data_IF_702908225910
#
_entry.id   IF_702908225910
#
_cell.length_a   1.000
_cell.length_b   1.000
_cell.length_c   1.000
_cell.angle_alpha   90.00
_cell.angle_beta   90.00
_cell.angle_gamma   90.00
#
_symmetry.space_group_name_H-M   'P 1'
#
loop_
_entity.id
_entity.type
_entity.pdbx_description
1 polymer ?
#
# COMPACT_ATOMS: atom_id res chain seq x y z
N UNK A 1 -29.05 -2.67 -20.62
CA UNK A 1 -29.35 -1.44 -20.77
C UNK A 1 -28.43 -0.66 -19.07
N UNK A 2 -28.01 -0.03 -19.72
CA UNK A 2 -26.40 0.69 -19.57
C UNK A 2 -26.48 1.47 -17.93
N UNK A 3 -26.37 0.50 -16.88
CA UNK A 3 -25.58 1.56 -15.45
C UNK A 3 -25.04 2.64 -15.68
N UNK A 4 -25.08 4.06 -14.96
CA UNK A 4 -24.01 4.81 -15.23
C UNK A 4 -24.02 4.85 -13.62
N UNK A 5 -22.79 5.39 -12.62
CA UNK A 5 -22.35 5.86 -11.51
C UNK A 5 -21.87 7.26 -11.83
N UNK A 6 -22.20 7.57 -10.61
CA UNK A 6 -21.01 9.20 -10.38
C UNK A 6 -20.58 9.23 -9.83
N UNK A 7 -19.52 9.24 -9.70
CA UNK A 7 -17.58 9.58 -8.94
C UNK A 7 -17.58 10.56 -8.89
N UNK A 8 -16.78 11.13 -7.68
CA UNK A 8 -16.25 12.24 -7.46
C UNK A 8 -14.99 12.61 -6.56
N UNK A 9 -14.12 12.78 -7.73
CA UNK A 9 -12.83 12.80 -7.10
C UNK A 9 -12.25 14.08 -6.29
N UNK A 10 -13.06 15.06 -5.92
CA UNK A 10 -12.74 16.06 -4.96
C UNK A 10 -11.79 17.25 -5.97
N UNK A 11 -12.28 17.25 -7.32
CA UNK A 11 -11.74 18.38 -8.13
C UNK A 11 -12.78 19.33 -8.36
N UNK A 12 -12.49 20.73 -8.31
CA UNK A 12 -12.93 21.90 -7.83
C UNK A 12 -12.57 22.29 -9.82
N UNK A 13 -13.49 23.18 -10.15
CA UNK A 13 -14.07 23.93 -11.53
C UNK A 13 -12.84 24.97 -11.10
N UNK A 14 -12.01 25.44 -12.08
CA UNK A 14 -10.95 26.59 -11.98
C UNK A 14 -11.82 27.59 -12.11
N UNK A 15 -11.35 28.52 -10.42
CA UNK A 15 -12.23 29.52 -10.00
C UNK A 15 -13.43 29.20 -9.21
N UNK A 16 -13.80 28.36 -8.97
CA UNK A 16 -14.82 28.15 -7.59
C UNK A 16 -14.07 28.08 -6.22
N UNK A 17 -15.00 28.69 -5.90
CA UNK A 17 -14.54 29.07 -4.23
C UNK A 17 -14.84 27.75 -3.55
N UNK A 18 -13.92 27.13 -2.61
CA UNK A 18 -14.08 25.16 -2.25
C UNK A 18 -14.97 25.47 -1.16
N UNK A 19 -15.41 26.72 -0.45
CA UNK A 19 -15.99 26.86 0.97
C UNK A 19 -17.56 27.18 0.15
N UNK A 20 -18.07 27.55 -0.76
CA UNK A 20 -19.32 27.72 -1.58
C UNK A 20 -19.49 26.66 -2.62
N UNK A 21 -18.31 25.68 -2.91
CA UNK A 21 -19.00 24.68 -3.51
C UNK A 21 -19.16 23.95 -2.78
N UNK A 22 -18.71 23.72 -1.11
CA UNK A 22 -18.72 22.74 -0.31
C UNK A 22 -20.61 22.94 0.26
N UNK A 23 -20.46 23.72 0.00
CA UNK A 23 -22.18 24.42 0.80
C UNK A 23 -23.27 24.04 -0.42
N UNK A 24 -23.03 24.34 -1.70
CA UNK A 24 -23.65 24.16 -2.70
C UNK A 24 -23.73 22.23 -2.80
N UNK A 25 -22.81 21.83 -2.94
CA UNK A 25 -22.75 20.30 -2.55
C UNK A 25 -23.57 19.39 -1.25
N UNK A 26 -23.78 20.24 -0.03
CA UNK A 26 -24.40 19.59 0.79
C UNK A 26 -25.68 20.10 0.68
N UNK A 27 -26.26 21.18 -0.33
CA UNK A 27 -27.71 21.13 -0.25
C UNK A 27 -28.17 20.01 -1.48
N UNK A 28 -27.71 20.11 -2.60
CA UNK A 28 -27.67 18.83 -3.76
C UNK A 28 -28.08 17.82 -2.89
N UNK A 29 -27.23 17.16 -2.17
CA UNK A 29 -26.61 15.71 -1.70
C UNK A 29 -27.15 15.78 -0.46
N UNK A 30 -27.77 16.56 0.54
CA UNK A 30 -27.81 15.95 1.55
C UNK A 30 -27.22 15.57 2.53
N UNK A 31 -26.38 15.86 2.27
CA UNK A 31 -24.84 15.09 2.91
C UNK A 31 -24.65 15.59 3.91
N UNK A 32 -24.25 15.03 5.20
CA UNK A 32 -23.26 15.50 6.58
C UNK A 32 -21.99 16.34 5.85
N UNK A 33 -21.67 17.51 6.70
CA UNK A 33 -20.61 18.14 6.45
C UNK A 33 -19.01 17.36 6.22
N UNK A 34 -19.09 16.64 7.11
CA UNK A 34 -17.89 15.03 7.13
C UNK A 34 -17.83 14.27 5.94
N UNK A 35 -19.10 13.89 5.72
CA UNK A 35 -19.27 13.05 3.93
C UNK A 35 -18.85 14.12 3.01
N UNK A 36 -18.91 15.52 2.95
CA UNK A 36 -18.40 16.29 2.06
C UNK A 36 -16.64 16.99 2.10
N UNK A 37 -16.38 16.84 3.43
CA UNK A 37 -15.17 16.66 3.61
C UNK A 37 -14.31 15.66 3.33
N UNK A 38 -14.75 14.48 3.44
CA UNK A 38 -14.17 13.02 2.91
C UNK A 38 -14.32 13.15 0.80
N UNK A 39 -15.63 13.55 0.73
CA UNK A 39 -15.56 14.00 -1.09
C UNK A 39 -14.26 14.89 -1.30
N UNK A 40 -13.83 15.91 -0.50
CA UNK A 40 -12.70 17.15 -1.12
C UNK A 40 -11.25 15.99 -0.47
N UNK A 41 -11.48 15.02 0.34
CA UNK A 41 -9.98 14.52 0.45
C UNK A 41 -9.60 13.83 -0.69
N UNK A 42 -9.50 14.18 -1.80
CA UNK A 42 -8.79 13.85 -3.37
C UNK A 42 -8.99 12.41 -3.46
N UNK A 43 -9.52 11.53 -3.19
CA UNK A 43 -9.96 10.31 -2.83
C UNK A 43 -11.57 10.08 -4.17
N UNK A 44 -11.22 9.42 -5.14
CA UNK A 44 -12.29 8.71 -5.86
C UNK A 44 -13.83 8.22 -4.73
N UNK A 45 -15.17 8.60 -4.59
CA UNK A 45 -15.90 8.25 -3.42
C UNK A 45 -17.09 8.18 -4.73
N UNK A 46 -17.84 7.24 -4.99
CA UNK A 46 -19.20 6.52 -5.45
C UNK A 46 -20.18 7.68 -4.76
N UNK A 47 -20.84 8.83 -5.44
CA UNK A 47 -22.00 9.30 -4.67
C UNK A 47 -23.51 8.67 -4.80
N UNK A 48 -23.48 8.49 -6.27
CA UNK A 48 -24.49 7.52 -6.80
C UNK A 48 -24.41 6.55 -8.06
N UNK A 49 -25.12 5.43 -7.54
CA UNK A 49 -24.72 3.96 -8.28
C UNK A 49 -26.21 4.22 -8.91
N UNK A 50 -25.97 3.27 -9.83
CA UNK A 50 -27.53 2.66 -10.68
C UNK A 50 -28.41 3.66 -11.64
N UNK A 51 -27.64 4.79 -11.75
CA UNK A 51 -28.24 5.97 -12.78
C UNK A 51 -28.74 5.43 -14.14
N UNK A 52 -29.44 5.48 -14.46
CA UNK A 52 -29.93 5.95 -16.10
C UNK A 52 -28.74 6.97 -16.47
N UNK A 53 -28.40 6.69 -18.24
CA UNK A 53 -27.92 7.41 -18.87
C UNK A 53 -28.68 8.79 -18.92
N UNK A 54 -29.80 9.34 -18.77
CA UNK A 54 -30.73 10.47 -19.40
C UNK A 54 -29.93 10.78 -17.28
N UNK A 55 -30.43 10.24 -16.42
CA UNK A 55 -30.15 10.87 -15.48
C UNK A 55 -28.89 11.03 -14.53
N UNK A 56 -27.66 10.39 -15.35
CA UNK A 56 -26.50 10.47 -14.81
C UNK A 56 -26.00 12.14 -15.51
N UNK A 57 -26.58 12.04 -17.05
CA UNK A 57 -26.16 13.94 -17.33
C UNK A 57 -27.00 14.75 -16.62
N UNK A 58 -27.72 14.50 -16.32
CA UNK A 58 -28.21 15.83 -15.97
C UNK A 58 -27.91 15.76 -13.96
N UNK A 59 -27.19 14.85 -13.56
CA UNK A 59 -26.32 15.23 -12.09
C UNK A 59 -25.02 15.68 -12.64
N UNK A 60 -24.83 15.29 -13.47
CA UNK A 60 -23.35 16.00 -14.49
C UNK A 60 -23.51 17.48 -14.39
N UNK A 61 -24.58 17.65 -14.92
CA UNK A 61 -24.95 19.17 -15.51
C UNK A 61 -25.00 19.85 -13.88
N UNK A 62 -26.19 19.64 -13.32
CA UNK A 62 -26.35 20.01 -11.77
C UNK A 62 -25.13 20.24 -10.66
N UNK A 63 -23.99 19.66 -10.86
CA UNK A 63 -22.63 19.47 -10.04
C UNK A 63 -22.04 20.11 -10.48
N UNK A 64 -21.77 20.38 -12.04
CA UNK A 64 -20.43 20.74 -12.86
C UNK A 64 -20.94 22.49 -12.56
N UNK A 65 -21.97 22.77 -12.79
CA UNK A 65 -23.01 23.85 -11.87
C UNK A 65 -22.46 24.53 -11.12
N UNK A 66 -22.73 23.81 -10.09
CA UNK A 66 -22.20 23.74 -8.70
C UNK A 66 -20.81 24.32 -8.39
N UNK A 67 -19.86 23.92 -9.17
CA UNK A 67 -18.62 23.69 -9.12
C UNK A 67 -17.64 22.44 -9.01
N UNK A 68 -18.29 21.47 -9.20
CA UNK A 68 -17.40 20.30 -8.73
C UNK A 68 -17.56 19.68 -10.29
N UNK A 69 -16.19 19.01 -10.45
CA UNK A 69 -16.08 18.09 -11.94
C UNK A 69 -16.48 16.63 -11.57
N UNK A 70 -17.07 16.13 -11.65
CA UNK A 70 -17.33 14.60 -11.57
C UNK A 70 -17.03 14.09 -12.96
N UNK A 71 -16.60 12.57 -12.26
CA UNK A 71 -16.73 11.83 -13.82
C UNK A 71 -17.99 10.69 -13.58
N UNK A 72 -18.35 10.63 -14.81
CA UNK A 72 -19.54 9.39 -15.38
C UNK A 72 -19.09 8.49 -15.50
N UNK A 73 -19.17 6.92 -15.30
CA UNK A 73 -18.64 6.03 -15.79
C UNK A 73 -19.36 5.02 -15.91
N UNK A 74 -19.59 4.42 -17.06
CA UNK A 74 -20.67 3.07 -17.98
C UNK A 74 -20.34 1.77 -17.17
N UNK A 75 -20.96 1.47 -16.60
CA UNK A 75 -20.48 0.20 -15.77
C UNK A 75 -20.87 -1.32 -17.15
N UNK A 76 -21.09 -0.39 -18.16
CA UNK A 76 -21.05 -1.50 -19.49
C UNK A 76 -19.53 -1.57 -20.28
N UNK A 77 -18.74 -1.72 -19.45
CA UNK A 77 -17.06 -2.14 -20.00
C UNK A 77 -17.11 -2.72 -18.54
N UNK A 78 -16.36 -4.20 -18.99
CA UNK A 78 -15.97 -5.23 -17.67
C UNK A 78 -14.89 -4.04 -17.31
N UNK A 79 -14.82 -4.34 -16.00
CA UNK A 79 -13.30 -4.30 -15.43
C UNK A 79 -12.72 -4.52 -15.98
N UNK A 80 -11.42 -4.18 -16.65
CA UNK A 80 -10.21 -5.04 -17.32
C UNK A 80 -10.15 -6.64 -16.16
N UNK A 81 -10.50 -7.38 -16.68
CA UNK A 81 -9.80 -8.66 -15.92
C UNK A 81 -8.19 -8.64 -16.56
N UNK A 82 -7.70 -8.30 -15.55
CA UNK A 82 -6.09 -8.46 -15.61
C UNK A 82 -5.93 -10.29 -15.70
N UNK A 83 -6.12 -10.11 -16.66
CA UNK A 83 -5.15 -11.63 -17.79
C UNK A 83 -3.42 -11.23 -17.53
N UNK A 84 -3.04 -11.85 -16.32
CA UNK A 84 -1.66 -11.94 -16.65
C UNK A 84 -1.39 -13.14 -16.16
N UNK A 85 -1.47 -13.76 -17.63
CA UNK A 85 -0.45 -14.74 -17.74
C UNK A 85 -0.10 -16.33 -17.04
N UNK A 86 -0.69 -17.06 -17.11
CA UNK A 86 -0.65 -18.74 -16.49
C UNK A 86 1.21 -18.81 -16.96
N UNK A 87 2.22 -19.25 -15.95
CA UNK A 87 3.04 -19.63 -16.68
C UNK A 87 3.72 -21.08 -16.38
N UNK A 88 4.36 -21.75 -16.79
CA UNK A 88 4.07 -23.22 -17.63
C UNK A 88 5.05 -24.08 -16.56
N UNK A 89 4.83 -25.04 -16.78
CA UNK A 89 4.85 -26.35 -15.40
C UNK A 89 6.81 -27.22 -15.58
N UNK A 90 7.03 -26.79 -14.96
CA UNK A 90 8.52 -27.68 -14.48
C UNK A 90 8.74 -28.61 -13.31
N UNK A 91 8.55 -29.23 -13.00
CA UNK A 91 9.68 -30.33 -12.29
C UNK A 91 10.14 -30.24 -10.63
N UNK A 92 10.54 -31.06 -10.32
CA UNK A 92 10.75 -31.31 -9.16
C UNK A 92 11.90 -31.77 -8.23
N UNK A 93 11.51 -30.93 -6.43
CA UNK A 93 12.42 -31.79 -5.46
C UNK A 93 13.90 -30.80 -5.21
N UNK A 94 14.16 -30.39 -3.73
CA UNK A 94 14.16 -31.44 -3.18
C UNK A 94 13.61 -30.69 -1.02
N UNK A 95 13.57 -32.01 -0.48
CA UNK A 95 13.00 -31.22 0.90
C UNK A 95 13.54 -30.64 1.68
N UNK A 96 13.29 -29.54 2.76
CA UNK A 96 13.42 -28.61 3.43
C UNK A 96 12.28 -28.63 4.56
N UNK A 97 12.32 -28.62 6.48
CA UNK A 97 12.03 -29.45 6.47
C UNK A 97 10.36 -28.60 7.69
N UNK A 98 9.44 -29.43 7.85
CA UNK A 98 8.23 -29.03 8.59
C UNK A 98 8.42 -27.99 9.62
N UNK A 99 7.81 -26.76 9.14
CA UNK A 99 7.61 -25.68 9.87
C UNK A 99 6.12 -26.35 10.33
N UNK A 100 5.44 -26.25 12.06
CA UNK A 100 4.30 -26.65 12.26
C UNK A 100 3.27 -25.65 11.67
N UNK A 101 2.66 -26.67 11.11
CA UNK A 101 1.24 -26.06 10.58
C UNK A 101 0.05 -26.01 11.63
N UNK A 102 0.34 -24.17 11.97
CA UNK A 102 -0.48 -23.50 12.35
C UNK A 102 -1.68 -23.61 11.71
N UNK A 103 -2.63 -24.52 12.33
CA UNK A 103 -3.60 -24.92 11.83
C UNK A 103 -4.50 -24.03 10.54
N UNK A 104 -4.16 -24.20 9.35
CA UNK A 104 -4.98 -23.42 8.20
C UNK A 104 -6.47 -23.84 8.87
N UNK A 105 -7.14 -22.77 9.62
CA UNK A 105 -8.48 -23.36 9.40
C UNK A 105 -8.93 -23.05 8.57
N UNK A 106 -9.91 -24.65 8.18
CA UNK A 106 -10.29 -25.05 6.98
C UNK A 106 -10.89 -24.25 6.24
N UNK A 107 -10.66 -24.66 4.87
CA UNK A 107 -11.10 -23.19 3.86
C UNK A 107 -12.35 -23.96 3.83
N UNK A 108 -13.44 -23.33 4.60
CA UNK A 108 -15.02 -24.04 4.52
C UNK A 108 -15.66 -23.04 4.01
N UNK A 109 -16.58 -22.89 4.40
CA UNK A 109 -17.74 -21.86 4.28
C UNK A 109 -18.49 -21.18 5.86
N UNK A 110 -18.44 -20.26 5.81
CA UNK A 110 -18.84 -19.86 6.94
C UNK A 110 -20.27 -20.11 7.08
N UNK A 111 -20.33 -20.98 8.59
CA UNK A 111 -21.73 -21.17 8.77
C UNK A 111 -22.20 -20.73 10.18
N UNK A 112 -23.20 -19.61 9.85
CA UNK A 112 -23.92 -18.82 10.91
C UNK A 112 -24.73 -18.97 11.21
N UNK A 113 -25.29 -19.35 12.35
CA UNK A 113 -26.88 -19.48 12.46
C UNK A 113 -27.25 -17.99 12.83
N UNK A 114 -28.60 -17.15 12.46
CA UNK A 114 -28.76 -16.13 12.65
C UNK A 114 -29.20 -15.87 13.85
N UNK A 115 -29.11 -14.65 14.66
CA UNK A 115 -29.47 -14.21 15.98
C UNK A 115 -30.59 -13.48 16.10
N UNK A 116 -31.43 -12.91 14.69
CA UNK A 116 -32.21 -12.22 14.60
C UNK A 116 -32.75 -11.96 13.30
N UNK A 117 -33.96 -11.25 12.90
CA UNK A 117 -34.36 -10.64 11.51
C UNK A 117 -33.35 -10.18 10.26
N UNK A 118 -32.29 -9.41 10.84
CA UNK A 118 -31.28 -8.55 10.25
C UNK A 118 -30.35 -9.78 9.92
N UNK A 119 -29.70 -10.35 10.61
CA UNK A 119 -28.78 -10.98 10.38
C UNK A 119 -29.77 -12.28 9.15
N UNK A 120 -30.41 -12.35 9.95
CA UNK A 120 -31.31 -14.09 8.82
C UNK A 120 -31.74 -13.26 6.96
N UNK A 121 -31.46 -12.07 7.24
CA UNK A 121 -31.40 -11.44 5.77
C UNK A 121 -29.86 -11.55 5.07
N UNK A 122 -29.08 -12.17 5.60
CA UNK A 122 -27.43 -12.66 5.05
C UNK A 122 -27.66 -13.92 5.00
N UNK A 123 -28.23 -14.88 5.51
CA UNK A 123 -27.88 -16.14 5.61
C UNK A 123 -27.92 -17.11 4.35
N UNK A 124 -28.39 -16.26 2.57
CA UNK A 124 -27.82 -16.77 1.77
C UNK A 124 -26.47 -16.10 1.16
N UNK A 125 -25.94 -15.34 1.78
CA UNK A 125 -24.86 -15.22 1.90
C UNK A 125 -23.41 -16.20 1.52
N UNK A 126 -22.93 -16.66 0.40
CA UNK A 126 -22.09 -17.58 0.21
C UNK A 126 -20.65 -16.86 0.73
N UNK A 127 -19.95 -16.62 1.81
CA UNK A 127 -18.55 -16.21 2.51
C UNK A 127 -17.75 -17.56 2.72
N UNK A 128 -16.17 -16.97 2.21
CA UNK A 128 -15.41 -17.85 2.87
C UNK A 128 -14.95 -17.89 4.77
N UNK A 129 -15.06 -19.09 4.91
CA UNK A 129 -14.46 -19.13 6.32
C UNK A 129 -12.93 -18.71 6.88
N UNK A 130 -12.70 -17.15 6.95
CA UNK A 130 -11.79 -16.90 7.45
C UNK A 130 -11.08 -17.80 8.67
N UNK A 131 -11.96 -17.77 10.00
CA UNK A 131 -11.43 -18.24 11.02
C UNK A 131 -11.29 -16.51 11.95
N UNK A 132 -11.07 -17.02 13.09
CA UNK A 132 -10.81 -15.86 14.13
C UNK A 132 -9.85 -16.59 15.02
N UNK A 133 -8.66 -15.78 14.67
CA UNK A 133 -7.56 -16.00 15.42
C UNK A 133 -7.40 -15.65 17.24
N UNK A 134 -6.65 -16.60 18.46
CA UNK A 134 -7.02 -16.71 19.50
C UNK A 134 -6.43 -15.17 20.20
N UNK A 135 -7.19 -14.35 21.01
CA UNK A 135 -6.69 -13.18 21.96
C UNK A 135 -5.20 -13.33 21.97
N UNK A 136 -4.89 -12.29 21.27
CA UNK A 136 -3.47 -11.90 21.35
C UNK A 136 -2.59 -12.50 20.42
N UNK A 137 -3.12 -13.35 19.49
CA UNK A 137 -1.80 -13.65 18.43
C UNK A 137 -1.84 -12.68 17.32
N UNK A 138 -0.44 -12.79 16.92
CA UNK A 138 -0.42 -11.61 16.13
C UNK A 138 -0.85 -11.83 14.38
N UNK A 139 -1.36 -10.80 13.92
CA UNK A 139 -2.02 -10.80 12.81
C UNK A 139 -1.10 -9.64 11.76
N UNK A 140 -0.08 -9.81 12.51
CA UNK A 140 0.99 -9.32 11.35
C UNK A 140 1.68 -10.40 10.42
N UNK A 141 1.22 -10.25 9.09
CA UNK A 141 2.76 -11.41 8.68
C UNK A 141 4.08 -10.83 8.85
N UNK A 142 4.55 -12.36 8.43
CA UNK A 142 6.11 -12.58 9.29
C UNK A 142 6.91 -11.56 8.24
N UNK A 143 7.43 -10.18 8.83
CA UNK A 143 8.20 -9.74 7.34
C UNK A 143 9.29 -10.81 7.28
N UNK A 144 10.19 -10.89 6.40
CA UNK A 144 10.85 -11.23 6.00
C UNK A 144 12.51 -11.03 6.44
N UNK A 145 13.34 -11.55 6.20
CA UNK A 145 14.09 -11.88 7.25
C UNK A 145 15.62 -10.38 6.11
N UNK A 146 15.66 -9.38 6.49
CA UNK A 146 16.48 -8.62 5.55
C UNK A 146 18.20 -8.90 4.61
N UNK A 147 17.75 -9.11 3.85
CA UNK A 147 19.12 -9.61 3.72
C UNK A 147 20.30 -8.84 3.96
N UNK A 148 20.89 -8.95 4.77
CA UNK A 148 22.43 -7.73 4.67
C UNK A 148 22.82 -7.79 3.09
N UNK A 149 23.24 -6.09 3.16
CA UNK A 149 23.57 -5.44 1.77
C UNK A 149 25.31 -5.82 1.69
N UNK A 150 25.66 -6.23 0.53
CA UNK A 150 27.18 -7.08 0.57
C UNK A 150 28.02 -5.84 -0.07
N UNK A 151 28.37 -5.22 1.15
CA UNK A 151 29.55 -4.10 1.15
C UNK A 151 30.47 -4.49 1.10
N UNK A 152 31.45 -3.96 0.19
CA UNK A 152 33.17 -4.22 0.09
C UNK A 152 33.70 -3.02 0.75
N UNK A 153 34.75 -3.85 1.87
CA UNK A 153 35.09 -3.00 2.64
C UNK A 153 36.71 -2.63 2.50
N UNK A 154 36.87 -3.53 1.55
CA UNK A 154 38.92 -3.46 1.55
C UNK A 154 38.96 -2.27 0.89
N UNK A 155 38.74 -1.65 0.92
CA UNK A 155 39.25 0.02 0.98
C UNK A 155 39.36 0.60 2.15
N UNK A 156 38.70 -0.07 3.01
CA UNK A 156 39.07 1.42 4.45
C UNK A 156 39.82 0.27 5.13
N UNK A 157 40.10 0.76 6.00
CA UNK A 157 41.35 0.69 6.95
C UNK A 157 41.20 1.35 8.60
N UNK A 158 40.71 0.66 9.64
CA UNK A 158 40.73 1.36 10.79
C UNK A 158 41.97 1.07 11.33
N UNK A 159 42.11 2.59 11.84
CA UNK A 159 43.83 2.70 12.63
C UNK A 159 43.12 2.31 14.44
N UNK A 160 44.71 1.93 14.92
CA UNK A 160 44.52 1.33 16.14
C UNK A 160 43.66 2.52 17.42
N UNK A 161 43.39 1.60 18.14
CA UNK A 161 42.68 2.57 19.25
C UNK A 161 43.18 3.69 19.95
N UNK A 162 43.19 4.61 20.24
CA UNK A 162 44.08 5.82 20.59
C UNK A 162 45.38 6.24 19.47
N UNK A 163 44.86 5.81 18.06
CA UNK A 163 45.06 7.12 17.15
C UNK A 163 44.38 8.23 16.96
N UNK A 164 45.38 9.17 16.81
CA UNK A 164 44.55 10.56 16.54
C UNK A 164 43.79 10.98 14.89
N UNK A 165 42.54 11.40 15.25
CA UNK A 165 41.73 11.32 13.97
C UNK A 165 41.94 12.77 13.06
N UNK A 166 41.81 11.96 11.90
CA UNK A 166 42.57 13.30 10.77
C UNK A 166 43.94 13.07 10.04
N UNK A 167 44.62 12.51 10.86
CA UNK A 167 46.23 12.21 10.62
C UNK A 167 46.06 11.45 9.11
N UNK A 168 47.10 12.02 8.00
CA UNK A 168 47.30 10.75 6.95
C UNK A 168 47.92 9.49 7.28
N UNK A 169 48.28 8.44 7.07
CA UNK A 169 48.42 7.16 6.79
C UNK A 169 50.03 7.48 7.00
N UNK A 170 50.85 7.62 7.82
CA UNK A 170 52.28 7.51 7.43
C UNK A 170 52.52 6.44 6.85
N UNK A 171 53.66 6.94 5.58
CA UNK A 171 54.26 6.38 4.77
C UNK A 171 55.43 4.82 5.59
N UNK A 172 55.39 3.52 5.41
CA UNK A 172 56.23 3.31 6.02
C UNK A 172 57.77 3.08 5.60
N UNK A 173 58.36 3.52 7.40
CA UNK A 173 59.64 4.01 7.16
C UNK A 173 60.74 2.81 6.52
N UNK A 174 61.28 4.25 6.01
CA UNK A 174 62.43 3.67 4.95
C UNK A 174 63.38 2.65 5.56
N UNK A 175 63.99 1.88 4.92
CA UNK A 175 65.21 1.39 5.49
C UNK A 175 66.03 2.04 6.28
N UNK A 176 66.67 1.93 7.26
CA UNK A 176 67.49 2.58 7.85
C UNK A 176 69.27 2.66 7.32
N UNK A 177 69.91 3.94 7.17
CA UNK A 177 71.63 4.03 6.33
C UNK A 177 71.90 3.07 6.77
N UNK A 178 72.78 2.48 5.79
CA UNK A 178 74.37 1.49 6.16
C UNK A 178 74.77 1.88 7.10
N UNK A 179 74.92 1.70 8.92
CA UNK A 179 75.77 2.43 9.23
C UNK A 179 77.41 1.12 9.48
N UNK A 180 77.26 0.28 9.07
CA UNK A 180 78.73 -0.76 8.58
C UNK A 180 79.95 0.21 8.92
N UNK A 181 79.76 1.46 8.38
CA UNK A 181 81.26 1.88 8.53
C UNK A 181 81.59 3.09 9.69
N UNK A 182 80.59 3.21 10.61
CA UNK A 182 80.97 3.48 11.98
C UNK A 182 81.75 3.24 12.74
N UNK A 183 82.81 3.52 13.16
CA UNK A 183 83.44 3.38 14.26
C UNK A 183 83.20 4.14 15.33
N UNK A 184 82.99 4.17 16.84
CA UNK A 184 83.51 5.08 17.86
C UNK A 184 84.99 4.72 18.63
N UNK A 185 85.65 5.73 18.95
CA UNK A 185 86.95 5.81 19.39
C UNK A 185 86.66 6.28 20.95
N UNK A 186 87.42 5.73 21.70
CA UNK A 186 87.47 6.01 22.94
C UNK A 186 88.17 7.07 23.29
#
# INVERSE_FOLDING_TARGET
MSRYEIAFSGQLVPGAQLELVKANMAKLFQADAQRIAQLFSGRRIVIKNNLDAAAAEKYRSTLERAGARVEVIDMDMPVEEVELAPPPPAEPAPAAPAAPAAAAASAGRLQVAPRDEYMAAFSEVDAPDFGIAPVGADLQDAKPDAEAPRVDLSQFSLAPVGSDMGQAKADAAAPPPDTSHLKLQE
#
